data_IF_042992899811
#
_entry.id   IF_042992899811
#
_cell.length_a   1.000
_cell.length_b   1.000
_cell.length_c   1.000
_cell.angle_alpha   90.00
_cell.angle_beta   90.00
_cell.angle_gamma   90.00
#
_symmetry.space_group_name_H-M   'P 1'
#
loop_
_entity.id
_entity.type
_entity.pdbx_description
1 polymer ?
#
# COMPACT_ATOMS: atom_id res chain seq x y z
N UNK A 1 -23.05 2.35 16.72
CA UNK A 1 -22.01 1.40 16.48
C UNK A 1 -20.58 2.45 16.84
N UNK A 2 -19.96 1.62 17.13
CA UNK A 2 -18.62 2.30 18.04
C UNK A 2 -17.67 2.38 16.30
N UNK A 3 -17.08 3.08 15.92
CA UNK A 3 -16.28 3.21 14.67
C UNK A 3 -14.90 2.53 15.03
N UNK A 4 -14.71 1.47 14.41
CA UNK A 4 -13.83 0.51 14.28
C UNK A 4 -11.73 1.80 14.28
N UNK A 5 -11.35 2.03 15.37
CA UNK A 5 -9.94 2.88 14.85
C UNK A 5 -9.22 2.29 13.46
N UNK A 6 -8.22 3.36 13.02
CA UNK A 6 -8.05 3.46 11.82
C UNK A 6 -6.64 2.11 12.12
N UNK A 7 -6.22 1.79 13.23
CA UNK A 7 -5.58 0.53 13.12
C UNK A 7 -6.32 -0.94 12.96
N UNK A 8 -7.31 -1.07 13.37
CA UNK A 8 -8.52 -2.34 13.29
C UNK A 8 -8.97 -2.16 12.06
N UNK A 9 -9.40 -1.21 11.24
CA UNK A 9 -9.50 -1.10 9.84
C UNK A 9 -8.88 -1.67 8.66
N UNK A 10 -7.26 -0.70 8.76
CA UNK A 10 -6.03 -0.94 8.50
C UNK A 10 -5.67 -2.76 8.43
N UNK A 11 -5.78 -3.37 9.32
CA UNK A 11 -5.84 -4.56 10.12
C UNK A 11 -6.54 -5.74 8.60
N UNK A 12 -7.94 -5.12 9.12
CA UNK A 12 -9.27 -6.00 8.28
C UNK A 12 -8.71 -5.96 6.75
N UNK A 13 -8.75 -4.75 5.70
CA UNK A 13 -8.16 -4.36 4.52
C UNK A 13 -6.85 -5.69 4.68
N UNK A 14 -5.75 -5.08 5.02
CA UNK A 14 -4.54 -6.21 4.84
C UNK A 14 -4.90 -7.48 4.75
N UNK A 15 -6.11 -7.87 6.07
CA UNK A 15 -6.15 -9.57 5.54
C UNK A 15 -7.17 -9.56 4.58
N UNK A 16 -8.49 -9.03 3.75
CA UNK A 16 -8.97 -9.33 3.01
C UNK A 16 -7.45 -8.93 1.18
N UNK A 17 -6.87 -8.47 1.18
CA UNK A 17 -5.73 -7.71 0.50
C UNK A 17 -5.14 -9.17 -0.07
N UNK A 18 -4.79 -10.16 1.69
CA UNK A 18 -3.97 -11.60 1.47
C UNK A 18 -4.81 -12.62 0.75
N UNK A 19 -6.26 -11.99 0.84
CA UNK A 19 -7.19 -13.31 0.42
C UNK A 19 -7.21 -12.80 -1.34
N UNK A 20 -6.74 -11.87 -1.86
CA UNK A 20 -6.47 -11.67 -3.26
C UNK A 20 -5.61 -12.70 -4.02
N UNK A 21 -6.03 -12.84 -5.15
CA UNK A 21 -4.80 -12.89 -5.90
C UNK A 21 -4.29 -12.16 -6.57
N UNK A 22 -3.15 -11.86 -6.60
CA UNK A 22 -1.91 -11.02 -7.24
C UNK A 22 -2.10 -10.65 -8.54
N UNK A 23 -2.50 -11.93 -9.21
CA UNK A 23 -2.60 -11.80 -10.72
C UNK A 23 -3.53 -11.71 -11.52
N UNK A 24 -4.97 -11.43 -10.33
CA UNK A 24 -6.27 -10.77 -10.98
C UNK A 24 -6.20 -9.42 -10.51
N UNK A 25 -5.03 -8.48 -10.13
CA UNK A 25 -4.90 -6.66 -10.10
C UNK A 25 -4.34 -6.21 -11.29
N UNK A 26 -4.59 -5.26 -12.09
CA UNK A 26 -3.70 -4.93 -12.63
C UNK A 26 -2.35 -4.04 -12.04
N UNK A 27 -1.17 -4.09 -13.08
CA UNK A 27 0.30 -3.90 -12.34
C UNK A 27 -0.01 -2.55 -11.44
N UNK A 28 -0.43 -1.64 -12.31
CA UNK A 28 -0.51 -0.55 -11.15
C UNK A 28 -1.17 -0.26 -10.16
N UNK A 29 -2.23 -0.92 -9.92
CA UNK A 29 -3.17 -1.31 -8.82
C UNK A 29 -2.08 -2.11 -7.92
N UNK A 30 -1.20 -2.82 -8.00
CA UNK A 30 -0.33 -3.94 -7.02
C UNK A 30 1.03 -2.89 -6.45
N UNK A 31 1.21 -1.99 -7.35
CA UNK A 31 1.84 -1.36 -7.19
C UNK A 31 1.45 -0.04 -5.98
N UNK A 32 0.39 0.97 -6.48
CA UNK A 32 -0.34 1.72 -5.25
C UNK A 32 -0.64 1.03 -4.20
N UNK A 33 -1.17 -0.33 -4.11
CA UNK A 33 -0.84 -1.20 -2.59
C UNK A 33 0.34 -1.41 -1.74
N UNK A 34 1.44 -1.88 -2.34
CA UNK A 34 2.15 -1.83 -2.07
C UNK A 34 3.04 -0.89 -1.50
N UNK A 35 2.76 0.51 -2.23
CA UNK A 35 3.18 1.71 -1.68
C UNK A 35 2.83 2.22 -0.50
N UNK A 36 1.07 2.06 -0.58
CA UNK A 36 0.37 3.11 0.61
C UNK A 36 0.74 2.06 1.93
N UNK A 37 0.63 0.28 1.63
CA UNK A 37 1.25 -0.15 2.91
C UNK A 37 2.51 -0.74 3.33
N UNK A 38 3.78 -0.01 2.56
CA UNK A 38 5.09 0.32 2.64
C UNK A 38 5.39 1.67 3.68
N UNK A 39 4.30 2.89 3.32
CA UNK A 39 4.03 3.85 3.88
C UNK A 39 3.26 3.91 5.06
N UNK A 40 2.48 2.90 5.29
CA UNK A 40 1.85 2.89 6.65
C UNK A 40 2.39 2.10 7.64
N UNK A 41 3.57 1.39 7.13
CA UNK A 41 4.18 0.30 8.02
C UNK A 41 5.66 0.94 8.47
N UNK A 42 6.08 1.44 7.63
CA UNK A 42 7.29 1.68 7.58
C UNK A 42 7.47 3.10 7.62
N UNK A 43 6.69 4.16 7.32
CA UNK A 43 6.38 5.37 7.01
C UNK A 43 7.74 5.94 5.84
N UNK A 44 8.09 7.00 5.32
CA UNK A 44 9.11 7.49 4.16
C UNK A 44 9.72 6.84 4.27
N UNK A 45 10.05 6.54 2.68
CA UNK A 45 11.25 5.79 2.33
C UNK A 45 12.37 6.76 2.59
N UNK A 46 13.34 5.83 3.64
CA UNK A 46 14.90 6.35 3.45
C UNK A 46 15.53 6.70 1.59
N UNK A 47 16.33 7.15 1.13
CA UNK A 47 17.30 7.43 -0.11
C UNK A 47 17.93 6.50 0.05
N UNK A 48 18.05 5.03 -0.10
CA UNK A 48 18.73 4.15 -0.42
C UNK A 48 19.91 4.22 -1.32
N UNK A 49 21.28 4.50 -1.90
CA UNK A 49 22.12 4.92 -2.79
C UNK A 49 22.40 3.34 -3.31
N UNK A 50 21.32 2.23 -3.21
CA UNK A 50 22.07 1.06 -3.82
C UNK A 50 21.16 1.00 -5.14
N UNK A 51 21.83 0.98 -6.48
CA UNK A 51 21.42 0.75 -7.07
C UNK A 51 21.29 -0.95 -7.99
N UNK A 52 19.82 -1.16 -7.88
CA UNK A 52 19.22 -2.05 -8.16
C UNK A 52 19.05 -2.77 -9.34
N UNK A 53 19.13 -3.27 -9.82
CA UNK A 53 19.13 -4.06 -11.10
C UNK A 53 17.84 -4.49 -11.90
N UNK A 54 17.16 -4.68 -10.65
CA UNK A 54 16.05 -5.50 -10.29
C UNK A 54 14.77 -4.71 -11.04
N UNK A 55 14.37 -4.56 -12.06
CA UNK A 55 13.29 -3.51 -12.64
C UNK A 55 11.96 -3.66 -11.82
N UNK A 56 11.69 -4.54 -10.65
CA UNK A 56 10.52 -4.91 -10.19
C UNK A 56 10.54 -4.01 -8.93
N UNK A 57 11.58 -4.10 -8.52
CA UNK A 57 12.27 -3.65 -6.95
C UNK A 57 11.99 -2.56 -7.22
N UNK A 58 12.50 -2.09 -8.63
CA UNK A 58 12.96 0.02 -8.54
C UNK A 58 11.26 0.32 -9.31
N UNK A 59 10.59 -0.14 -9.79
CA UNK A 59 8.78 0.20 -9.87
C UNK A 59 8.46 0.20 -8.59
N UNK A 60 8.77 -0.31 -7.61
CA UNK A 60 8.27 -0.45 -6.34
C UNK A 60 8.37 0.53 -5.27
N UNK A 61 9.97 0.76 -5.23
CA UNK A 61 10.63 1.97 -4.95
C UNK A 61 10.03 3.21 -5.20
N UNK A 62 10.43 3.13 -6.63
CA UNK A 62 9.42 4.74 -7.35
C UNK A 62 8.27 4.70 -6.79
N UNK A 63 7.14 3.81 -6.93
CA UNK A 63 5.47 4.35 -6.39
C UNK A 63 5.59 4.57 -4.56
N UNK A 64 6.40 4.23 -4.03
CA UNK A 64 6.63 4.21 -2.91
C UNK A 64 7.21 5.73 -2.39
N UNK A 65 8.31 6.20 -3.41
CA UNK A 65 8.65 7.28 -3.54
C UNK A 65 7.81 8.31 -3.83
N UNK A 66 7.37 7.74 -4.28
CA UNK A 66 5.77 9.18 -5.17
C UNK A 66 4.99 9.43 -3.85
N UNK A 67 5.21 8.87 -3.06
CA UNK A 67 3.72 9.06 -1.68
C UNK A 67 4.68 9.27 -0.95
N UNK A 68 6.16 9.90 -0.48
CA UNK A 68 6.51 10.16 0.51
C UNK A 68 6.12 11.54 1.43
N UNK A 69 5.50 12.05 0.62
CA UNK A 69 4.80 12.99 1.19
C UNK A 69 3.52 13.14 1.68
N UNK A 70 2.72 11.29 2.01
CA UNK A 70 1.73 11.50 2.70
C UNK A 70 1.91 10.94 4.33
N UNK A 71 1.38 10.79 5.33
CA UNK A 71 1.84 10.72 6.64
C UNK A 71 1.63 8.84 6.48
N UNK A 72 1.65 8.86 7.73
CA UNK A 72 1.43 7.27 8.15
C UNK A 72 -0.31 6.67 7.62
N UNK A 73 -1.02 7.63 8.86
CA UNK A 73 -2.59 7.87 9.18
C UNK A 73 -3.00 7.71 7.65
N UNK A 74 -2.83 8.76 6.66
CA UNK A 74 -3.54 8.77 5.61
C UNK A 74 -2.94 7.82 4.40
N UNK A 75 -1.90 7.30 4.62
CA UNK A 75 -1.42 5.69 4.18
C UNK A 75 -2.33 4.78 4.61
N UNK A 76 -2.34 4.41 5.40
CA UNK A 76 -3.25 3.67 6.00
C UNK A 76 -5.20 4.06 5.28
N UNK A 77 -5.46 4.96 5.45
CA UNK A 77 -6.61 5.34 4.92
C UNK A 77 -6.46 5.35 3.51
N UNK A 78 -5.65 5.46 2.78
CA UNK A 78 -6.38 5.30 1.06
C UNK A 78 -5.75 3.77 1.17
N UNK A 79 -4.76 3.10 1.73
CA UNK A 79 -4.99 1.38 1.97
C UNK A 79 -6.44 0.88 1.98
N UNK A 80 -7.14 1.15 3.37
CA UNK A 80 -8.29 0.73 2.97
C UNK A 80 -9.14 0.91 2.09
N UNK A 81 -9.50 2.45 1.81
CA UNK A 81 -10.19 2.85 0.56
C UNK A 81 -10.25 1.71 -0.71
N UNK A 82 -8.61 1.62 -0.95
CA UNK A 82 -8.12 0.79 -2.46
C UNK A 82 -8.85 -0.45 -2.11
N UNK A 83 -8.68 -1.05 -0.52
CA UNK A 83 -9.38 -2.46 -0.21
C UNK A 83 -10.57 -2.46 -0.73
N UNK A 84 -11.32 -1.72 0.00
CA UNK A 84 -12.68 -1.66 -0.05
C UNK A 84 -13.10 -1.73 -1.57
N UNK A 85 -12.92 -0.66 -2.23
CA UNK A 85 -13.17 -0.37 -3.48
C UNK A 85 -13.14 -1.79 -4.57
N UNK A 86 -11.85 -2.24 -4.18
CA UNK A 86 -11.64 -3.23 -5.25
C UNK A 86 -12.29 -4.81 -4.91
N UNK A 87 -12.84 -5.20 -3.64
CA UNK A 87 -13.77 -5.33 -2.86
C UNK A 87 -15.18 -5.65 -3.00
N UNK A 88 -16.04 -4.23 -3.80
CA UNK A 88 -16.95 -4.10 -4.24
C UNK A 88 -17.10 -4.51 -5.71
N UNK A 89 -15.93 -4.89 -5.99
CA UNK A 89 -16.38 -5.04 -7.62
C UNK A 89 -16.43 -6.85 -7.81
#
# INVERSE_FOLDING_TARGET
MAEKDLETRFQEAVEIASKMTQASLPQDVQLRLYAYYKQATFGTIEPNNSSSFDLRNAFKTNAWMQISHLSVEEAKELYIEAILSLSKK
#
